data_IF_367162559599
#
_entry.id   IF_367162559599
#
_cell.length_a   1.000
_cell.length_b   1.000
_cell.length_c   1.000
_cell.angle_alpha   90.00
_cell.angle_beta   90.00
_cell.angle_gamma   90.00
#
_symmetry.space_group_name_H-M   'P 1'
#
loop_
_entity.id
_entity.type
_entity.pdbx_description
1 polymer ?
#
# COMPACT_ATOMS: atom_id res chain seq x y z
N UNK A 1 32.73 -12.97 -26.23
CA UNK A 1 31.88 -13.06 -25.39
C UNK A 1 30.48 -12.42 -25.36
N UNK A 2 29.55 -12.80 -25.46
CA UNK A 2 28.02 -12.54 -25.20
C UNK A 2 27.77 -12.39 -23.98
N UNK A 3 27.80 -10.92 -23.70
CA UNK A 3 27.24 -10.04 -22.06
C UNK A 3 26.04 -11.14 -21.56
N UNK A 4 25.59 -11.53 -20.59
CA UNK A 4 24.30 -11.81 -20.11
C UNK A 4 24.24 -10.50 -19.81
N UNK A 5 22.74 -9.96 -20.28
CA UNK A 5 22.21 -9.03 -20.06
C UNK A 5 21.20 -9.49 -18.40
N UNK A 6 22.05 -8.57 -17.78
CA UNK A 6 21.11 -8.91 -16.31
C UNK A 6 20.39 -7.73 -16.20
N UNK A 7 18.99 -8.00 -16.77
CA UNK A 7 18.04 -7.39 -16.30
C UNK A 7 17.35 -7.11 -14.78
N UNK A 8 18.07 -6.65 -13.96
CA UNK A 8 17.64 -6.34 -12.79
C UNK A 8 16.86 -5.21 -12.27
N UNK A 9 16.08 -4.65 -13.54
CA UNK A 9 15.22 -3.65 -13.22
C UNK A 9 14.07 -3.55 -14.55
N UNK A 10 13.31 -4.73 -14.25
CA UNK A 10 12.16 -4.55 -15.08
C UNK A 10 11.16 -3.55 -13.98
N UNK A 11 11.45 -2.45 -14.48
CA UNK A 11 10.26 -0.93 -13.65
C UNK A 11 9.64 -1.64 -12.77
N UNK A 12 9.28 -1.14 -11.90
CA UNK A 12 7.75 -0.93 -11.16
C UNK A 12 6.78 -0.60 -12.04
N UNK A 13 6.15 -1.68 -13.24
CA UNK A 13 5.47 -1.21 -14.21
C UNK A 13 3.75 -1.65 -14.10
N UNK A 14 3.86 -2.48 -12.71
CA UNK A 14 2.30 -2.91 -12.29
C UNK A 14 2.63 -2.20 -10.72
N UNK A 15 1.84 -0.95 -10.54
CA UNK A 15 1.28 -0.15 -9.86
C UNK A 15 0.26 -1.60 -9.18
N UNK A 16 0.59 -2.56 -8.59
CA UNK A 16 -0.77 -3.55 -8.06
C UNK A 16 -1.46 -2.98 -7.25
N UNK A 17 -2.72 -2.58 -7.37
CA UNK A 17 -4.06 -2.11 -6.28
C UNK A 17 -4.18 -3.56 -5.88
N UNK A 18 -4.38 -3.91 -4.30
CA UNK A 18 -4.47 -4.90 -3.20
C UNK A 18 -5.70 -4.17 -2.50
N UNK A 19 -5.76 -2.99 -1.89
CA UNK A 19 -6.82 -2.59 -1.52
C UNK A 19 -6.87 -1.09 -1.66
N UNK A 20 -8.28 -0.61 -1.81
CA UNK A 20 -8.86 0.75 -1.76
C UNK A 20 -10.40 0.84 -1.21
N UNK A 21 -10.33 2.12 -0.74
CA UNK A 21 -11.65 2.41 -0.41
C UNK A 21 -12.53 3.16 -1.39
N UNK A 22 -12.19 3.00 -2.79
CA UNK A 22 -12.71 3.44 -4.14
C UNK A 22 -13.37 2.76 -4.68
N UNK A 23 -14.23 2.84 -4.78
CA UNK A 23 -15.34 1.52 -5.38
C UNK A 23 -14.97 1.46 -6.77
N UNK A 24 -14.92 2.46 -7.78
CA UNK A 24 -14.87 2.55 -8.93
C UNK A 24 -12.64 2.39 -9.65
N UNK A 25 -11.96 2.27 -8.25
CA UNK A 25 -10.46 1.94 -8.53
C UNK A 25 -10.85 0.65 -8.22
N UNK A 26 -11.49 0.04 -7.46
CA UNK A 26 -11.91 -1.73 -7.08
C UNK A 26 -11.88 -2.13 -8.13
N UNK A 27 -13.00 -1.87 -9.12
CA UNK A 27 -13.56 -2.25 -10.22
C UNK A 27 -12.90 -2.19 -11.70
N UNK A 28 -12.18 -1.68 -11.55
CA UNK A 28 -11.16 -1.14 -12.26
C UNK A 28 -10.12 -2.35 -12.55
N UNK A 29 -9.79 -2.07 -10.98
CA UNK A 29 -8.07 -3.27 -10.92
C UNK A 29 -8.89 -4.30 -10.80
N UNK A 30 -10.28 -5.31 -10.54
CA UNK A 30 -11.15 -6.09 -10.78
C UNK A 30 -11.11 -6.61 -9.07
N UNK A 31 -10.64 -6.09 -8.32
CA UNK A 31 -10.42 -6.56 -6.42
C UNK A 31 -11.55 -6.05 -6.07
N UNK A 32 -13.19 -5.59 -7.08
CA UNK A 32 -14.09 -5.15 -5.90
C UNK A 32 -14.68 -6.15 -4.87
N UNK A 33 -15.46 -5.99 -4.29
CA UNK A 33 -16.41 -6.82 -3.18
C UNK A 33 -17.33 -6.12 -2.98
N UNK A 34 -18.69 -7.21 -2.96
CA UNK A 34 -19.89 -6.37 -3.09
C UNK A 34 -20.62 -6.71 -1.82
N UNK A 35 -19.72 -7.15 -0.97
CA UNK A 35 -20.05 -7.04 0.72
C UNK A 35 -19.49 -5.73 1.28
N UNK A 36 -18.44 -4.89 0.68
CA UNK A 36 -17.54 -4.01 1.12
C UNK A 36 -18.47 -2.56 1.28
N UNK A 37 -18.45 -1.82 2.21
CA UNK A 37 -19.10 -0.82 1.75
C UNK A 37 -17.34 0.55 1.45
N UNK A 38 -17.67 0.66 0.57
CA UNK A 38 -16.60 1.67 0.04
C UNK A 38 -17.04 3.09 0.40
N UNK A 39 -17.13 3.21 1.53
CA UNK A 39 -17.13 4.75 2.36
C UNK A 39 -15.54 5.13 2.48
N UNK A 40 -15.66 6.48 3.10
CA UNK A 40 -14.26 7.14 3.56
C UNK A 40 -13.84 6.20 4.79
N UNK A 41 -12.76 5.91 4.87
CA UNK A 41 -12.30 5.15 5.67
C UNK A 41 -12.34 6.04 7.41
N UNK A 42 -12.69 5.54 8.10
CA UNK A 42 -12.66 6.54 10.12
C UNK A 42 -11.71 6.22 10.44
N UNK A 43 -10.22 6.95 10.64
CA UNK A 43 -9.46 6.20 11.79
C UNK A 43 -9.40 7.12 12.80
N UNK A 44 -8.60 6.76 13.68
CA UNK A 44 -8.18 7.73 14.84
C UNK A 44 -6.42 7.79 14.64
N UNK A 45 -5.83 9.11 14.06
CA UNK A 45 -4.14 8.78 14.23
C UNK A 45 -3.79 8.15 15.75
N UNK A 46 -2.69 7.84 15.57
CA UNK A 46 -1.61 7.14 16.74
C UNK A 46 -3.03 6.26 17.04
N UNK A 47 -3.79 5.72 16.65
CA UNK A 47 -4.57 4.87 17.38
C UNK A 47 -4.28 3.38 16.83
N UNK A 48 -4.72 2.31 17.17
CA UNK A 48 -5.48 0.66 17.41
C UNK A 48 -5.53 0.41 15.97
N UNK A 49 -5.10 0.20 14.65
CA UNK A 49 -5.93 -0.39 13.78
C UNK A 49 -5.72 0.54 11.96
N UNK A 50 -4.42 0.97 12.06
CA UNK A 50 -3.62 1.44 10.79
C UNK A 50 -2.13 1.19 11.18
N UNK A 51 -1.44 0.52 10.36
CA UNK A 51 0.17 0.28 9.94
C UNK A 51 1.22 1.86 9.95
N UNK A 52 1.78 1.25 11.15
CA UNK A 52 2.69 2.34 11.12
C UNK A 52 3.35 3.10 10.15
N UNK A 53 3.39 2.52 9.31
CA UNK A 53 3.93 2.97 7.80
C UNK A 53 2.48 4.40 7.31
N UNK A 54 1.31 4.14 7.44
CA UNK A 54 0.04 4.84 7.38
C UNK A 54 -0.28 6.16 8.36
N UNK A 55 -0.17 5.80 9.93
CA UNK A 55 -0.08 6.72 10.49
C UNK A 55 0.82 7.99 10.56
N UNK A 56 1.96 7.07 10.38
CA UNK A 56 3.14 8.26 10.19
C UNK A 56 3.09 8.71 8.79
N UNK A 57 2.78 8.36 7.51
CA UNK A 57 2.83 9.11 6.68
C UNK A 57 1.80 10.72 6.43
N UNK A 58 0.63 9.98 7.26
CA UNK A 58 -0.68 10.96 7.38
C UNK A 58 -0.68 12.30 8.43
N UNK A 59 0.25 11.97 9.22
CA UNK A 59 0.59 12.79 10.40
C UNK A 59 0.75 14.53 9.85
N UNK A 60 -0.08 15.27 9.85
CA UNK A 60 0.10 17.01 9.84
C UNK A 60 -0.76 17.20 8.78
N UNK A 61 -1.27 16.32 7.53
CA UNK A 61 -1.54 16.78 6.54
C UNK A 61 -3.11 17.22 7.12
N UNK A 62 -3.06 18.36 5.68
CA UNK A 62 -4.23 19.37 5.55
C UNK A 62 -5.27 17.96 5.28
N UNK A 63 -6.82 18.89 5.59
CA UNK A 63 -8.04 18.22 5.22
C UNK A 63 -7.89 18.27 3.61
N UNK A 64 -8.14 17.15 3.22
CA UNK A 64 -8.60 17.23 1.51
C UNK A 64 -6.68 17.08 0.37
N UNK A 65 -5.71 17.18 1.34
CA UNK A 65 -4.52 16.75 0.85
C UNK A 65 -4.76 15.28 0.11
N UNK A 66 -3.72 15.11 -0.37
CA UNK A 66 -3.58 13.63 -1.32
C UNK A 66 -1.91 13.78 -1.33
N UNK A 67 -1.49 12.35 -0.86
CA UNK A 67 -0.18 12.16 -0.53
C UNK A 67 0.35 10.82 -0.91
N UNK A 68 1.42 10.18 -1.82
CA UNK A 68 1.70 9.27 -2.55
C UNK A 68 3.03 8.57 -1.54
N UNK A 69 3.08 7.74 -0.59
CA UNK A 69 3.75 7.19 -0.05
C UNK A 69 4.88 5.74 -0.18
N UNK A 70 6.06 6.10 0.26
CA UNK A 70 6.86 4.58 -0.08
C UNK A 70 7.24 3.93 1.25
N UNK A 71 6.78 2.94 1.56
CA UNK A 71 6.83 2.26 2.79
C UNK A 71 7.84 1.53 2.65
N UNK A 72 8.91 1.00 3.50
CA UNK A 72 9.44 -0.08 4.09
C UNK A 72 8.61 -1.48 4.46
N UNK A 73 8.42 -2.57 4.02
CA UNK A 73 7.99 -4.11 4.54
C UNK A 73 8.09 -3.60 6.01
N UNK A 74 8.71 -3.56 7.17
CA UNK A 74 8.50 -3.49 8.26
C UNK A 74 7.26 -2.18 8.45
N UNK A 75 7.42 -1.21 7.98
CA UNK A 75 6.25 0.04 7.74
C UNK A 75 4.49 -0.71 7.52
N UNK A 76 4.93 -1.06 6.14
CA UNK A 76 3.57 -1.94 5.62
C UNK A 76 3.32 -3.30 6.60
N UNK A 77 3.56 -3.47 7.90
CA UNK A 77 3.00 -4.26 8.47
C UNK A 77 3.82 -5.98 8.15
N UNK A 78 4.53 -5.97 7.37
CA UNK A 78 5.27 -7.37 7.05
C UNK A 78 6.77 -7.40 7.54
N UNK A 79 6.87 -8.35 8.88
CA UNK A 79 7.95 -9.02 8.65
C UNK A 79 8.74 -10.10 8.14
N UNK A 80 9.61 -10.31 7.55
CA UNK A 80 10.41 -10.82 6.80
C UNK A 80 10.26 -12.50 7.47
N UNK A 81 10.37 -13.49 7.01
CA UNK A 81 10.00 -14.74 8.24
C UNK A 81 11.28 -14.99 9.12
N UNK A 82 11.44 -14.91 9.70
CA UNK A 82 12.22 -15.11 11.18
C UNK A 82 13.39 -16.38 10.16
N UNK A 83 14.31 -15.97 10.13
CA UNK A 83 15.59 -16.95 9.70
C UNK A 83 15.62 -17.89 10.39
N UNK A 84 15.60 -19.00 10.19
CA UNK A 84 15.05 -20.21 11.15
C UNK A 84 15.80 -20.21 12.67
N UNK A 85 14.80 -20.83 13.34
CA UNK A 85 15.42 -22.03 14.54
C UNK A 85 15.50 -23.29 14.07
#
# INVERSE_FOLDING_TARGET
>A
MPGKLRLSSWYNFFILVFDTSIEEVAREEGIHNPARSYEPLGFTLGGEGMIKGFDSAVQGMAVGEEKTVQLSPEQAGFQPPMAGR
#
